data_IF_928162238283
#
_entry.id   IF_928162238283
#
_cell.length_a   1.000
_cell.length_b   1.000
_cell.length_c   1.000
_cell.angle_alpha   90.00
_cell.angle_beta   90.00
_cell.angle_gamma   90.00
#
_symmetry.space_group_name_H-M   'P 1'
#
loop_
_entity.id
_entity.type
_entity.pdbx_description
1 polymer ?
#
# COMPACT_ATOMS: atom_id res chain seq x y z
N UNK A 1 13.19 13.98 7.95
CA UNK A 1 11.86 13.49 8.78
C UNK A 1 11.16 11.86 7.92
N UNK A 2 11.13 11.36 7.95
CA UNK A 2 10.46 10.11 6.83
C UNK A 2 9.45 10.52 7.13
N UNK A 3 8.19 10.36 6.22
CA UNK A 3 6.64 11.07 6.23
C UNK A 3 6.00 9.86 7.12
N UNK A 4 5.30 10.25 8.15
CA UNK A 4 4.46 9.25 8.86
C UNK A 4 4.13 8.26 8.21
N UNK A 5 4.69 6.97 7.45
CA UNK A 5 3.68 6.02 6.97
C UNK A 5 2.79 5.32 7.72
N UNK A 6 1.89 6.01 7.51
CA UNK A 6 0.68 4.73 8.49
C UNK A 6 0.47 3.69 7.30
N UNK A 7 0.90 2.77 7.75
CA UNK A 7 0.53 1.68 6.85
C UNK A 7 -1.13 1.09 7.23
N UNK A 8 -2.40 0.79 6.12
CA UNK A 8 -3.39 0.78 6.24
C UNK A 8 -3.22 -1.33 6.20
N UNK A 9 -4.19 -1.51 7.69
CA UNK A 9 -4.05 -2.77 7.72
C UNK A 9 -5.72 -3.27 6.89
N UNK A 10 -5.39 -4.08 5.95
CA UNK A 10 -7.02 -4.39 5.27
C UNK A 10 -7.31 -6.11 5.71
N UNK A 11 -8.60 -5.76 5.73
CA UNK A 11 -9.04 -7.72 6.19
C UNK A 11 -8.96 -8.19 4.83
N UNK A 12 -9.28 -7.67 3.53
CA UNK A 12 -9.07 -8.31 2.04
C UNK A 12 -8.61 -6.76 0.95
N UNK A 13 -8.00 -7.43 0.15
CA UNK A 13 -7.47 -6.55 -1.12
C UNK A 13 -8.97 -5.96 -2.19
N UNK A 14 -10.49 -6.88 -1.70
CA UNK A 14 -11.33 -6.16 -2.20
C UNK A 14 -11.85 -4.27 -1.32
N UNK A 15 -11.09 -4.41 -0.13
CA UNK A 15 -11.39 -3.01 0.59
C UNK A 15 -10.20 -1.82 -0.13
N UNK A 16 -9.49 -2.45 -0.85
CA UNK A 16 -8.61 -0.99 -1.71
C UNK A 16 -9.24 0.07 -1.81
N UNK A 17 -10.38 -0.51 -2.54
CA UNK A 17 -10.66 0.48 -3.51
C UNK A 17 -10.98 2.05 -2.99
N UNK A 18 -12.44 1.80 -1.37
CA UNK A 18 -12.46 1.93 -1.17
C UNK A 18 -11.78 3.13 -0.01
N UNK A 19 -10.40 2.75 0.28
CA UNK A 19 -9.60 3.16 1.50
C UNK A 19 -8.74 4.83 0.13
N UNK A 20 -9.04 4.14 -0.75
CA UNK A 20 -7.94 5.07 -1.95
C UNK A 20 -8.78 6.26 -2.18
N UNK A 21 -10.15 6.76 -2.34
CA UNK A 21 -11.21 6.34 -2.08
C UNK A 21 -11.36 8.67 -3.24
N UNK A 22 -10.59 9.01 -2.01
CA UNK A 22 -10.15 10.27 -1.93
C UNK A 22 -8.91 10.39 -3.04
N UNK A 23 -8.16 9.79 -3.24
CA UNK A 23 -7.13 9.89 -4.06
C UNK A 23 -7.30 9.86 -5.81
N UNK A 24 -8.63 8.90 -5.93
CA UNK A 24 -8.62 8.26 -6.85
C UNK A 24 -9.77 9.63 -7.41
N UNK A 25 -10.60 10.74 -6.07
CA UNK A 25 -11.26 12.22 -7.07
C UNK A 25 -10.55 12.98 -7.08
N UNK A 26 -9.10 12.76 -6.41
CA UNK A 26 -8.12 13.81 -6.72
C UNK A 26 -6.94 13.27 -8.43
N UNK A 27 -8.00 12.35 -9.00
CA UNK A 27 -7.08 11.98 -10.46
C UNK A 27 -6.16 10.38 -10.33
N UNK A 28 -5.99 10.36 -9.29
CA UNK A 28 -5.14 9.09 -9.19
C UNK A 28 -5.66 7.83 -9.70
N UNK A 29 -4.32 7.10 -9.59
CA UNK A 29 -5.11 5.35 -10.15
C UNK A 29 -3.95 4.38 -9.85
N UNK A 30 -4.26 3.29 -9.38
CA UNK A 30 -3.44 2.37 -8.77
C UNK A 30 -2.52 1.52 -10.11
N UNK A 31 -1.59 1.73 -10.05
CA UNK A 31 -0.10 1.49 -11.20
C UNK A 31 0.04 0.18 -10.90
N UNK A 32 0.47 -0.06 -9.96
CA UNK A 32 0.64 -1.45 -9.45
C UNK A 32 0.52 -1.80 -7.72
N UNK A 33 0.85 -3.06 -7.60
CA UNK A 33 0.75 -3.59 -5.97
C UNK A 33 1.66 -4.68 -5.66
N UNK A 34 2.73 -3.97 -5.22
CA UNK A 34 3.99 -4.71 -5.04
C UNK A 34 4.22 -5.55 -3.03
N UNK A 35 4.21 -6.71 -3.70
CA UNK A 35 4.68 -7.70 -2.03
C UNK A 35 5.96 -6.92 -1.34
N UNK A 36 5.95 -6.29 -0.25
CA UNK A 36 7.07 -5.70 0.59
C UNK A 36 7.59 -6.83 1.31
N UNK A 37 8.86 -7.55 1.12
CA UNK A 37 9.57 -8.31 1.89
C UNK A 37 10.58 -7.25 2.58
N UNK A 38 9.97 -7.07 4.02
CA UNK A 38 11.10 -7.04 4.96
C UNK A 38 11.84 -7.33 5.78
N UNK A 39 13.36 -6.94 5.06
CA UNK A 39 14.12 -8.17 5.46
C UNK A 39 14.54 -7.92 7.03
N UNK A 40 13.81 -8.54 7.70
CA UNK A 40 13.94 -8.24 9.29
C UNK A 40 15.16 -9.23 10.13
N UNK A 41 16.29 -8.50 10.42
CA UNK A 41 17.50 -9.11 10.53
C UNK A 41 17.43 -9.63 12.07
N UNK A 42 16.44 -10.61 12.47
CA UNK A 42 16.24 -10.73 14.19
C UNK A 42 14.73 -11.16 14.37
N UNK A 43 13.57 -11.12 13.78
CA UNK A 43 12.59 -11.55 14.12
C UNK A 43 11.55 -12.91 13.39
N UNK A 44 12.22 -14.19 13.26
CA UNK A 44 10.59 -14.91 13.42
C UNK A 44 9.65 -14.48 13.72
N UNK A 45 8.75 -14.40 12.60
CA UNK A 45 7.62 -14.66 13.02
C UNK A 45 6.44 -13.65 11.95
N UNK A 46 7.10 -12.89 11.78
CA UNK A 46 5.90 -12.04 10.04
C UNK A 46 5.85 -12.51 9.12
N UNK A 47 4.81 -13.56 8.58
CA UNK A 47 5.04 -14.16 7.69
C UNK A 47 5.22 -13.07 6.53
N UNK A 48 6.45 -13.08 5.80
CA UNK A 48 6.67 -12.50 4.54
C UNK A 48 6.51 -12.02 3.92
N UNK A 49 4.77 -12.61 3.53
CA UNK A 49 3.63 -12.28 2.46
C UNK A 49 3.13 -11.70 2.86
N UNK A 50 2.88 -10.48 3.47
CA UNK A 50 1.40 -9.55 4.05
C UNK A 50 1.90 -8.57 4.01
N UNK A 51 2.66 -8.00 3.92
CA UNK A 51 2.55 -6.32 3.43
C UNK A 51 2.74 -6.15 2.03
N UNK A 52 1.67 -5.08 1.02
CA UNK A 52 1.77 -4.81 -0.25
C UNK A 52 2.19 -3.23 -0.18
N UNK A 53 2.68 -2.75 -1.08
CA UNK A 53 2.95 -1.33 -0.94
C UNK A 53 2.24 -1.00 -2.85
N UNK A 54 1.01 -0.06 -2.33
CA UNK A 54 0.42 0.16 -3.65
C UNK A 54 1.11 1.51 -4.03
N UNK A 55 1.50 1.46 -5.26
CA UNK A 55 1.85 2.74 -5.92
C UNK A 55 0.83 3.29 -7.09
N UNK A 56 0.47 4.31 -6.64
CA UNK A 56 -0.50 5.06 -7.51
C UNK A 56 -0.03 6.51 -8.32
N UNK A 57 -0.25 6.47 -9.50
CA UNK A 57 -0.19 7.58 -10.56
C UNK A 57 -1.13 8.84 -10.72
N UNK A 58 -0.77 9.79 -10.37
CA UNK A 58 -1.69 10.76 -11.05
C UNK A 58 -1.58 10.94 -12.05
N UNK A 59 -2.84 10.92 -13.07
CA UNK A 59 -3.05 11.06 -14.47
C UNK A 59 -2.51 12.77 -14.54
N UNK A 60 -1.90 13.31 -15.47
CA UNK A 60 -2.18 14.71 -15.97
C UNK A 60 -2.58 14.60 -17.43
N UNK A 61 -3.54 15.23 -17.74
CA UNK A 61 -3.85 15.15 -19.17
C UNK A 61 -3.41 16.13 -19.70
#
# INVERSE_FOLDING_TARGET
>A
EAPNLTAIRLSSLRELPAQLREMYQQGFTVAALHPFVQSYDGAESIPQEQVFRAVLIKRVD
#
